data_IF_839022674284
#
_entry.id   IF_839022674284
#
_cell.length_a   1.000
_cell.length_b   1.000
_cell.length_c   1.000
_cell.angle_alpha   90.00
_cell.angle_beta   90.00
_cell.angle_gamma   90.00
#
_symmetry.space_group_name_H-M   'P 1'
#
loop_
_entity.id
_entity.type
_entity.pdbx_description
1 polymer ?
#
# COMPACT_ATOMS: atom_id res chain seq x y z
N UNK A 1 -27.90 -10.91 0.48
CA UNK A 1 -26.68 -10.27 1.56
C UNK A 1 -26.61 -9.25 0.42
N UNK A 2 -26.42 -7.74 0.70
CA UNK A 2 -25.87 -6.86 -0.57
C UNK A 2 -24.30 -6.66 0.18
N UNK A 3 -23.78 -6.47 -0.90
CA UNK A 3 -21.68 -6.53 -0.53
C UNK A 3 -21.38 -5.81 -1.84
N UNK A 4 -20.00 -5.38 -1.34
CA UNK A 4 -19.03 -4.13 -2.26
C UNK A 4 -18.05 -4.89 -2.22
N UNK A 5 -17.78 -4.62 -3.21
CA UNK A 5 -16.04 -4.98 -3.72
C UNK A 5 -15.24 -3.39 -3.13
N UNK A 6 -14.42 -3.14 -2.89
CA UNK A 6 -13.03 -2.28 -3.39
C UNK A 6 -12.20 -2.91 -3.88
N UNK A 7 -11.01 -2.15 -4.64
CA UNK A 7 -9.96 -2.71 -4.93
C UNK A 7 -8.98 -1.24 -5.31
N UNK A 8 -7.98 -1.43 -5.02
CA UNK A 8 -7.16 -0.59 -4.92
C UNK A 8 -6.15 -0.98 -6.23
N UNK A 9 -5.96 0.07 -7.08
CA UNK A 9 -5.02 -0.32 -8.36
C UNK A 9 -3.05 -0.43 -7.58
N UNK A 10 -2.52 -1.24 -7.87
CA UNK A 10 -0.88 -1.17 -7.38
C UNK A 10 -0.65 -1.99 -8.28
N UNK A 11 0.84 -2.55 -8.26
CA UNK A 11 1.83 -3.00 -8.97
C UNK A 11 1.68 -4.12 -8.93
N UNK A 12 1.57 -5.09 -7.83
CA UNK A 12 1.03 -6.60 -7.41
C UNK A 12 2.48 -7.23 -7.77
N UNK A 13 3.64 -6.37 -7.35
CA UNK A 13 4.70 -7.34 -7.21
C UNK A 13 5.52 -6.87 -6.02
N UNK A 14 5.36 -5.73 -4.94
CA UNK A 14 5.69 -5.16 -4.22
C UNK A 14 4.66 -4.25 -3.16
N UNK A 15 5.08 -4.68 -1.71
CA UNK A 15 3.64 -3.92 -0.46
C UNK A 15 3.54 -2.57 -1.22
N UNK A 16 2.40 -2.22 -1.41
CA UNK A 16 1.86 -0.86 -1.66
C UNK A 16 1.02 -0.37 -0.54
N UNK A 17 1.74 0.56 0.76
CA UNK A 17 0.93 1.17 1.49
C UNK A 17 0.12 2.06 1.11
N UNK A 18 0.27 2.84 0.20
CA UNK A 18 -0.71 3.74 -0.41
C UNK A 18 -2.46 3.25 -1.09
N UNK A 19 -1.57 1.83 -2.01
CA UNK A 19 -3.38 1.45 -2.26
C UNK A 19 -4.04 1.03 -1.05
N UNK A 20 -3.19 0.67 -0.31
CA UNK A 20 -4.34 0.22 0.74
C UNK A 20 -4.95 1.58 1.49
N UNK A 21 -4.19 2.52 1.86
CA UNK A 21 -4.83 3.76 2.20
C UNK A 21 -6.00 4.17 1.33
N UNK A 22 -6.03 4.17 -0.11
CA UNK A 22 -7.01 4.84 -0.91
C UNK A 22 -8.40 4.18 -0.30
N UNK A 23 -8.39 2.57 -0.19
CA UNK A 23 -9.30 1.54 0.23
C UNK A 23 -9.70 1.75 1.72
N UNK A 24 -9.01 1.85 2.22
CA UNK A 24 -9.34 2.19 4.00
C UNK A 24 -10.53 3.65 4.16
N UNK A 25 -9.16 4.74 3.67
CA UNK A 25 -10.07 6.30 3.23
C UNK A 25 -11.21 6.06 2.93
N UNK A 26 -11.82 4.71 1.33
CA UNK A 26 -13.15 4.86 1.03
C UNK A 26 -13.92 4.17 2.72
N UNK A 27 -13.62 3.18 2.45
CA UNK A 27 -14.45 2.85 3.94
C UNK A 27 -14.32 3.24 4.64
N UNK A 28 -13.44 4.13 5.45
CA UNK A 28 -13.31 5.16 7.36
C UNK A 28 -15.19 6.15 6.24
N UNK A 29 -14.96 6.59 5.72
CA UNK A 29 -15.69 7.27 4.82
C UNK A 29 -17.32 6.68 4.60
N UNK A 30 -17.62 6.17 4.25
CA UNK A 30 -18.36 5.27 4.09
C UNK A 30 -19.11 4.38 5.05
N UNK A 31 -18.53 3.92 6.11
CA UNK A 31 -18.91 3.88 7.17
C UNK A 31 -19.22 4.64 8.61
N UNK A 32 -18.28 6.06 8.64
CA UNK A 32 -18.54 6.88 9.06
C UNK A 32 -17.54 6.75 10.50
N UNK A 33 -16.72 6.26 9.66
CA UNK A 33 -15.33 5.57 11.27
C UNK A 33 -14.56 6.51 11.16
N UNK A 34 -13.42 6.92 12.48
CA UNK A 34 -12.53 7.31 12.69
C UNK A 34 -11.11 6.87 12.93
N UNK A 35 -10.54 6.27 11.78
CA UNK A 35 -9.17 5.48 11.99
C UNK A 35 -7.57 6.05 11.71
N UNK A 36 -6.74 5.91 12.59
CA UNK A 36 -5.47 6.32 12.67
C UNK A 36 -5.02 5.85 11.71
N UNK A 37 -4.13 6.47 10.51
CA UNK A 37 -3.55 6.14 9.41
C UNK A 37 -1.75 6.28 9.25
N UNK A 38 -1.52 6.74 10.56
CA UNK A 38 -0.23 7.30 10.87
C UNK A 38 0.90 6.20 10.75
N UNK A 39 0.64 4.39 11.06
CA UNK A 39 1.39 3.21 10.49
C UNK A 39 1.34 3.39 9.14
N UNK A 40 0.47 3.11 8.59
CA UNK A 40 0.44 2.85 6.68
C UNK A 40 1.11 4.53 6.29
N UNK A 41 1.07 5.39 6.23
CA UNK A 41 1.50 6.43 6.09
C UNK A 41 3.51 6.53 6.94
N UNK A 42 3.75 5.88 7.70
CA UNK A 42 4.87 5.68 8.33
C UNK A 42 5.25 4.97 7.18
N UNK A 43 4.83 3.70 6.78
CA UNK A 43 5.51 2.35 5.85
C UNK A 43 5.49 2.94 4.61
N UNK A 44 4.56 3.69 3.94
CA UNK A 44 4.40 4.48 2.85
C UNK A 44 6.10 5.52 2.64
N UNK A 45 6.65 6.19 3.82
CA UNK A 45 7.40 6.75 3.66
C UNK A 45 8.85 5.98 3.51
N UNK A 46 8.94 4.92 4.40
CA UNK A 46 9.90 3.61 4.52
C UNK A 46 10.52 3.44 2.86
N UNK A 47 9.32 2.65 2.15
CA UNK A 47 9.14 2.14 1.32
C UNK A 47 9.54 3.67 0.07
N UNK A 48 9.28 4.55 -0.33
CA UNK A 48 9.55 5.41 -0.81
C UNK A 48 11.06 5.89 -0.40
N UNK A 49 11.21 5.92 0.79
CA UNK A 49 13.09 6.12 1.41
C UNK A 49 13.93 4.72 0.11
N UNK A 50 13.30 3.91 0.62
CA UNK A 50 13.91 2.48 -0.06
C UNK A 50 14.21 2.52 -1.53
N UNK A 51 13.44 3.11 -1.71
CA UNK A 51 13.30 2.80 -3.70
C UNK A 51 14.13 4.45 -4.14
N UNK A 52 13.99 5.36 -3.21
CA UNK A 52 15.19 6.50 -4.23
C UNK A 52 16.38 6.00 -3.46
N UNK A 53 16.89 5.38 -2.88
CA UNK A 53 17.89 4.59 -2.31
C UNK A 53 18.61 3.60 -3.23
N UNK A 54 17.80 2.75 -3.90
CA UNK A 54 18.01 1.69 -4.77
C UNK A 54 18.24 2.34 -6.33
N UNK A 55 17.51 3.53 -6.99
CA UNK A 55 17.33 4.18 -7.54
C UNK A 55 18.42 4.46 -8.81
N UNK A 56 19.54 4.43 -8.29
CA UNK A 56 20.98 4.61 -9.06
C UNK A 56 21.46 3.95 -9.55
N UNK A 57 20.36 2.23 -10.05
CA UNK A 57 20.32 1.19 -10.65
C UNK A 57 19.69 0.36 -10.78
N UNK A 58 18.83 0.41 -12.26
CA UNK A 58 18.24 -0.07 -13.13
C UNK A 58 16.97 -0.49 -12.22
N UNK A 59 15.52 -0.46 -12.77
CA UNK A 59 14.44 -1.00 -12.80
C UNK A 59 14.90 -2.57 -13.55
N UNK A 60 13.63 -3.00 -12.81
CA UNK A 60 13.85 -4.98 -12.60
C UNK A 60 14.78 -5.57 -12.00
N UNK A 61 15.32 -5.62 -10.97
CA UNK A 61 15.49 -7.09 -10.37
C UNK A 61 16.02 -6.87 -8.90
N UNK A 62 15.03 -7.68 -8.15
CA UNK A 62 15.23 -8.77 -7.20
C UNK A 62 15.27 -7.57 -5.54
N UNK A 63 14.41 -7.70 -5.00
CA UNK A 63 14.01 -7.64 -3.45
C UNK A 63 13.36 -9.17 -3.05
N UNK A 64 13.95 -10.03 -2.18
CA UNK A 64 13.65 -11.01 -1.59
C UNK A 64 12.07 -11.10 -0.98
N UNK A 65 11.24 -12.63 -1.12
CA UNK A 65 10.54 -12.99 -0.34
C UNK A 65 9.62 -11.82 1.03
N UNK A 66 8.27 -11.80 0.96
CA UNK A 66 7.47 -12.83 1.51
C UNK A 66 6.45 -12.75 0.41
N UNK A 67 5.36 -13.76 -0.30
CA UNK A 67 4.92 -14.20 -0.88
C UNK A 67 4.12 -14.88 0.84
N UNK A 68 2.71 -14.18 1.12
CA UNK A 68 2.19 -14.13 2.05
C UNK A 68 0.75 -14.12 1.42
N UNK A 69 0.08 -15.65 0.95
CA UNK A 69 -0.92 -15.56 0.21
C UNK A 69 -2.08 -15.46 0.32
#
# INVERSE_FOLDING_TARGET
>A
LKGLFLSGETSGFMIDPRAAMIILRVLVRKLGLQIDMTELEGQAKEIETALKQSGDKDSDSAGSSEYIG
#
